data_IF_776430825558
#
_entry.id   IF_776430825558
#
_cell.length_a   1.000
_cell.length_b   1.000
_cell.length_c   1.000
_cell.angle_alpha   90.00
_cell.angle_beta   90.00
_cell.angle_gamma   90.00
#
_symmetry.space_group_name_H-M   'P 1'
#
loop_
_entity.id
_entity.type
_entity.pdbx_description
1 polymer ?
#
# COMPACT_ATOMS: atom_id res chain seq x y z
N UNK A 1 -3.80 -3.64 16.88
CA UNK A 1 -2.32 -4.27 18.06
C UNK A 1 -1.05 -3.11 17.81
N UNK A 2 -0.97 -2.32 18.52
CA UNK A 2 -0.17 -1.13 18.32
C UNK A 2 1.22 -1.41 18.63
N UNK A 3 1.79 -2.62 19.04
CA UNK A 3 3.05 -3.22 19.02
C UNK A 3 3.45 -3.57 17.97
N UNK A 4 2.11 -3.42 16.41
CA UNK A 4 2.99 -4.27 15.42
C UNK A 4 3.75 -3.74 14.48
N UNK A 5 5.03 -3.95 14.64
CA UNK A 5 5.83 -2.92 13.36
C UNK A 5 5.87 -3.68 11.98
N UNK A 6 6.02 -5.20 11.63
CA UNK A 6 6.28 -6.17 10.60
C UNK A 6 4.64 -6.64 10.43
N UNK A 7 4.17 -6.36 9.31
CA UNK A 7 2.82 -7.14 8.88
C UNK A 7 3.70 -7.55 7.33
N UNK A 8 2.83 -8.69 7.26
CA UNK A 8 3.01 -9.28 5.76
C UNK A 8 1.70 -10.08 5.92
N UNK A 9 1.14 -9.54 4.31
CA UNK A 9 -0.03 -10.00 3.95
C UNK A 9 0.01 -10.54 2.54
N UNK A 10 1.79 -10.60 1.84
CA UNK A 10 1.74 -10.70 0.28
C UNK A 10 1.14 -12.09 0.10
N UNK A 11 0.54 -11.63 -1.21
CA UNK A 11 -0.51 -13.40 -2.21
C UNK A 11 -1.26 -13.94 -1.50
N UNK A 12 -2.21 -12.52 -0.89
CA UNK A 12 -3.61 -13.14 -0.73
C UNK A 12 -4.79 -12.56 -1.40
N UNK A 13 -6.07 -12.98 -1.01
CA UNK A 13 -7.28 -12.57 -1.95
C UNK A 13 -7.90 -11.36 -1.83
N UNK A 14 -7.14 -10.62 -1.14
CA UNK A 14 -7.50 -8.96 -0.84
C UNK A 14 -7.87 -8.36 -2.01
N UNK A 15 -9.62 -8.09 -2.05
CA UNK A 15 -9.97 -6.99 -3.34
C UNK A 15 -9.78 -5.76 -3.56
N UNK A 16 -9.54 -5.62 -1.78
CA UNK A 16 -9.68 -4.40 -1.25
C UNK A 16 -8.59 -3.86 -0.37
N UNK A 17 -7.69 -2.80 -0.35
CA UNK A 17 -6.60 -2.05 0.77
C UNK A 17 -7.25 -2.33 2.15
N UNK A 18 -6.98 -2.95 2.84
CA UNK A 18 -7.67 -3.01 4.13
C UNK A 18 -7.69 -1.54 4.90
N UNK A 19 -7.88 -0.78 4.75
CA UNK A 19 -7.43 0.81 5.24
C UNK A 19 -7.80 1.46 6.50
N UNK A 20 -9.33 0.32 6.80
CA UNK A 20 -9.83 0.39 8.61
C UNK A 20 -8.99 -0.28 9.12
N UNK A 21 -8.48 -1.44 8.92
CA UNK A 21 -7.01 -2.02 9.89
C UNK A 21 -6.06 -1.40 10.05
N UNK A 22 -5.53 -1.13 8.95
CA UNK A 22 -4.20 -0.68 8.96
C UNK A 22 -3.76 1.11 9.52
N UNK A 23 -4.94 1.70 9.33
CA UNK A 23 -4.78 2.96 10.30
C UNK A 23 -4.35 2.72 11.55
N UNK A 24 -4.80 1.89 12.02
CA UNK A 24 -4.51 2.06 13.54
C UNK A 24 -2.93 1.73 14.15
N UNK A 25 -2.84 0.65 13.01
CA UNK A 25 -1.56 0.06 13.03
C UNK A 25 0.03 1.33 13.42
N UNK A 26 0.00 2.33 14.02
CA UNK A 26 1.21 3.50 14.11
C UNK A 26 2.38 3.01 14.20
N UNK A 27 3.09 2.00 14.52
CA UNK A 27 4.11 1.19 15.14
C UNK A 27 4.30 0.44 13.42
N UNK A 28 3.90 0.52 12.95
CA UNK A 28 4.11 -0.40 11.26
C UNK A 28 5.49 0.33 11.19
N UNK A 29 6.77 -0.22 10.58
CA UNK A 29 7.51 -0.67 10.03
C UNK A 29 7.89 -0.94 8.59
N UNK A 30 6.97 -1.94 8.75
CA UNK A 30 7.22 -2.67 7.24
C UNK A 30 5.33 -3.42 6.84
N UNK A 31 5.11 -3.38 5.63
CA UNK A 31 4.01 -3.20 5.29
C UNK A 31 4.09 -4.06 3.91
N UNK A 32 3.83 -5.65 4.00
CA UNK A 32 4.19 -6.07 2.55
C UNK A 32 2.49 -7.02 2.53
N UNK A 33 2.01 -6.25 1.39
CA UNK A 33 0.55 -6.27 0.69
C UNK A 33 0.43 -6.47 -0.54
N UNK A 34 1.74 -6.36 -1.22
CA UNK A 34 1.66 -6.81 -2.84
C UNK A 34 0.39 -8.00 -3.19
N UNK A 35 0.75 -8.40 -4.48
CA UNK A 35 0.06 -9.35 -5.31
C UNK A 35 -0.76 -9.92 -4.35
N UNK A 36 -2.11 -8.94 -4.27
CA UNK A 36 -3.33 -9.61 -3.92
C UNK A 36 -4.39 -8.66 -5.23
N UNK A 37 -5.78 -8.90 -4.88
CA UNK A 37 -6.33 -8.69 -6.41
C UNK A 37 -7.14 -7.41 -5.91
N UNK A 38 -5.87 -6.21 -6.00
CA UNK A 38 -6.35 -5.01 -5.76
C UNK A 38 -7.13 -4.37 -7.31
N UNK A 39 -7.94 -3.48 -7.77
CA UNK A 39 -8.18 -2.91 -8.94
C UNK A 39 -7.60 -2.12 -8.73
N UNK A 40 -7.06 -1.09 -7.95
CA UNK A 40 -6.86 0.67 -7.81
C UNK A 40 -5.76 0.51 -6.80
N UNK A 41 -4.80 0.91 -6.86
CA UNK A 41 -3.42 1.59 -6.08
C UNK A 41 -4.16 2.69 -5.27
N UNK A 42 -5.13 3.27 -5.35
CA UNK A 42 -5.41 4.24 -4.56
C UNK A 42 -5.52 3.99 -2.44
N UNK A 43 -4.46 5.01 -2.02
CA UNK A 43 -4.21 4.43 -0.84
C UNK A 43 -5.33 5.71 0.10
N UNK A 44 -5.81 5.55 0.92
CA UNK A 44 -6.57 6.44 1.68
C UNK A 44 -5.80 7.72 2.53
N UNK A 45 -6.24 8.36 2.49
CA UNK A 45 -5.07 9.47 4.06
C UNK A 45 -5.23 9.15 5.00
N UNK A 46 -5.34 8.22 5.64
CA UNK A 46 -4.70 7.42 6.94
C UNK A 46 -3.52 6.80 7.17
N UNK A 47 -3.01 6.54 5.74
CA UNK A 47 -1.53 5.70 5.31
C UNK A 47 -0.48 6.91 5.85
N UNK A 48 -1.12 8.52 6.06
CA UNK A 48 -0.12 9.10 6.26
C UNK A 48 0.08 9.34 7.62
N UNK A 49 -1.02 8.37 8.48
CA UNK A 49 -0.40 8.23 9.62
C UNK A 49 1.01 7.05 10.13
N UNK A 50 0.70 6.47 9.12
CA UNK A 50 2.23 5.28 9.75
C UNK A 50 3.17 6.13 9.19
N UNK A 51 3.73 7.19 10.18
CA UNK A 51 4.96 7.90 10.42
C UNK A 51 6.25 6.89 10.50
N UNK A 52 5.81 5.91 10.80
CA UNK A 52 7.42 4.78 11.21
C UNK A 52 7.39 3.62 10.14
N UNK A 53 6.22 4.53 9.29
CA UNK A 53 6.59 2.78 7.70
C UNK A 53 8.41 3.96 6.87
N UNK A 54 8.52 2.58 6.98
CA UNK A 54 9.81 2.67 6.06
C UNK A 54 10.09 1.74 4.57
N UNK A 55 9.11 1.12 4.48
CA UNK A 55 8.96 -0.39 3.83
C UNK A 55 7.84 -0.43 3.67
N UNK A 56 7.03 -0.47 1.95
CA UNK A 56 5.88 -0.81 1.21
C UNK A 56 6.09 -1.36 0.47
N UNK A 57 5.26 -2.63 0.12
CA UNK A 57 4.92 -3.43 -1.13
C UNK A 57 3.81 -3.30 -1.07
N UNK A 58 2.87 -2.90 -2.55
CA UNK A 58 1.52 -3.51 -2.32
C UNK A 58 0.91 -3.20 -4.24
N UNK A 59 -0.30 -3.53 -4.44
CA UNK A 59 -0.58 -3.40 -5.74
C UNK A 59 -0.77 -5.05 -6.21
N UNK A 60 -0.93 -5.26 -7.25
CA UNK A 60 -1.68 -6.41 -7.67
C UNK A 60 -1.89 -6.66 -9.16
N UNK A 61 -1.73 -8.14 -9.61
CA UNK A 61 -2.10 -8.29 -11.27
C UNK A 61 -3.36 -7.32 -12.12
N UNK A 62 -4.24 -6.72 -11.14
CA UNK A 62 -5.51 -6.05 -11.63
C UNK A 62 -5.47 -4.86 -11.33
N UNK A 63 -4.19 -4.10 -10.86
CA UNK A 63 -4.45 -2.69 -11.12
C UNK A 63 -3.66 -2.21 -12.42
N UNK A 64 -5.09 -1.63 -13.31
CA UNK A 64 -4.44 -1.54 -14.54
C UNK A 64 -3.89 -0.06 -14.75
N UNK A 65 -3.75 0.73 -13.70
CA UNK A 65 -3.04 1.81 -14.00
C UNK A 65 -3.03 2.83 -12.32
N UNK A 66 -2.32 4.35 -12.61
CA UNK A 66 -1.75 4.65 -11.71
C UNK A 66 -1.94 6.12 -11.65
N UNK A 67 -2.40 6.98 -11.00
CA UNK A 67 -2.36 7.88 -10.83
C UNK A 67 -1.85 9.02 -10.10
N UNK A 68 -1.24 9.97 -10.35
CA UNK A 68 -0.18 11.58 -9.31
C UNK A 68 -0.85 11.06 -7.75
N UNK A 69 -2.47 11.15 -8.11
CA UNK A 69 -3.00 10.70 -6.31
C UNK A 69 -2.91 9.42 -5.61
N UNK A 70 -2.95 8.65 -6.48
CA UNK A 70 -2.85 7.32 -5.62
C UNK A 70 -1.68 7.45 -4.16
N UNK A 71 -0.98 7.99 -4.64
CA UNK A 71 0.37 7.92 -3.39
C UNK A 71 0.45 9.56 -2.44
N UNK A 72 -0.45 10.27 -3.05
CA UNK A 72 -0.65 11.58 -1.95
C UNK A 72 -0.13 11.28 -0.67
N UNK A 73 -1.05 10.27 0.20
CA UNK A 73 -1.05 10.06 1.57
C UNK A 73 0.31 9.80 1.97
N UNK A 74 1.16 9.11 1.14
CA UNK A 74 2.53 9.03 1.30
C UNK A 74 3.53 9.75 1.28
N UNK A 75 2.88 11.18 1.27
CA UNK A 75 4.35 12.25 0.56
C UNK A 75 4.92 12.93 1.83
N UNK A 76 4.07 12.85 3.10
CA UNK A 76 5.21 13.10 4.25
C UNK A 76 6.35 11.82 4.93
N UNK A 77 5.75 10.52 4.35
CA UNK A 77 6.83 9.42 4.44
C UNK A 77 7.69 9.20 4.10
N UNK A 78 8.91 8.89 4.30
CA UNK A 78 10.22 8.37 4.29
C UNK A 78 10.43 7.22 3.87
N UNK A 79 10.01 6.63 3.52
CA UNK A 79 10.35 5.46 2.79
C UNK A 79 11.83 4.72 1.89
N UNK A 80 12.28 3.77 2.71
CA UNK A 80 13.50 3.73 2.22
C UNK A 80 13.34 2.57 1.34
N UNK A 81 12.24 2.09 1.15
CA UNK A 81 11.83 0.80 0.35
C UNK A 81 10.59 1.04 -0.78
N UNK A 82 9.79 1.09 -1.71
CA UNK A 82 8.83 1.50 -2.24
C UNK A 82 9.25 0.13 -3.05
N UNK A 83 7.60 -0.51 -3.77
CA UNK A 83 7.37 -1.38 -4.34
C UNK A 83 5.88 -1.57 -4.74
N UNK A 84 5.36 -1.44 -6.02
CA UNK A 84 3.58 -1.92 -6.47
C UNK A 84 4.18 -2.20 -7.60
N UNK A 85 3.12 -3.62 -7.56
CA UNK A 85 2.85 -4.94 -8.85
C UNK A 85 1.74 -3.94 -9.27
N UNK A 86 1.79 -4.11 -10.69
CA UNK A 86 0.26 -3.46 -11.28
C UNK A 86 0.11 -4.76 -12.41
N UNK A 87 -0.58 -4.96 -13.07
CA UNK A 87 -1.33 -5.40 -14.56
C UNK A 87 0.11 -5.41 -15.18
N UNK A 88 0.15 -6.31 -16.01
CA UNK A 88 0.93 -6.29 -16.91
C UNK A 88 0.40 -5.37 -18.18
N UNK A 89 -0.61 -5.22 -18.30
CA UNK A 89 -1.34 -4.34 -19.36
C UNK A 89 -1.19 -3.57 -18.75
N UNK A 90 -0.26 -2.34 -18.04
CA UNK A 90 -0.86 -0.57 -17.56
C UNK A 90 -1.68 0.27 -18.77
N UNK A 91 -2.89 0.11 -18.68
CA UNK A 91 -3.40 1.38 -19.14
C UNK A 91 -2.92 2.84 -18.97
N UNK A 92 -2.86 3.05 -18.29
CA UNK A 92 -1.92 4.54 -18.21
C UNK A 92 -1.18 4.93 -16.51
N UNK A 93 -0.31 5.67 -16.65
CA UNK A 93 0.57 6.43 -15.51
C UNK A 93 0.80 7.79 -15.87
N UNK A 94 0.21 8.17 -14.66
CA UNK A 94 0.60 9.83 -14.20
C UNK A 94 1.39 10.58 -13.51
#
# INVERSE_FOLDING_TARGET
NTLLEYLNIFNNSLQVIPTMALASLLNLKQLYMSNNLYKHATLADSFSKLANLHTLSMGGPLVMGLKKNDFQPLKSIKLQSFAIKCSSNLSFYE
#
